data_IF_883833768468
#
_entry.id   IF_883833768468
#
_cell.length_a   1.000
_cell.length_b   1.000
_cell.length_c   1.000
_cell.angle_alpha   90.00
_cell.angle_beta   90.00
_cell.angle_gamma   90.00
#
_symmetry.space_group_name_H-M   'P 1'
#
loop_
_entity.id
_entity.type
_entity.pdbx_description
1 polymer ?
#
# COMPACT_ATOMS: atom_id res chain seq x y z
N UNK A 1 -9.35 24.51 -20.10
CA UNK A 1 -8.96 24.14 -18.66
C UNK A 1 -8.50 22.54 -18.91
N UNK A 2 -7.56 22.44 -18.41
CA UNK A 2 -7.22 21.00 -18.63
C UNK A 2 -7.58 20.25 -17.31
N UNK A 3 -8.23 19.08 -17.45
CA UNK A 3 -9.36 18.52 -16.58
C UNK A 3 -8.01 17.10 -16.41
N UNK A 4 -6.53 17.34 -16.30
CA UNK A 4 -5.44 16.57 -16.08
C UNK A 4 -5.62 16.11 -14.55
N UNK A 5 -5.90 15.10 -14.01
CA UNK A 5 -6.60 14.44 -12.77
C UNK A 5 -4.87 14.96 -12.08
N UNK A 6 -4.71 15.02 -10.70
CA UNK A 6 -3.01 15.74 -10.10
C UNK A 6 -2.72 14.65 -10.23
N UNK A 7 -1.47 14.14 -10.90
CA UNK A 7 -0.59 13.58 -10.89
C UNK A 7 -0.31 13.45 -8.97
N UNK A 8 -0.79 12.09 -8.60
CA UNK A 8 -0.42 12.00 -7.68
C UNK A 8 1.07 11.85 -7.29
N UNK A 9 1.63 12.59 -6.06
CA UNK A 9 3.17 13.04 -5.60
C UNK A 9 3.68 11.40 -5.36
N UNK A 10 4.13 10.76 -6.35
CA UNK A 10 4.33 9.17 -6.84
C UNK A 10 5.73 8.87 -6.27
N UNK A 11 5.90 8.78 -4.83
CA UNK A 11 6.88 8.46 -3.89
C UNK A 11 6.62 6.57 -3.70
N UNK A 12 6.99 6.08 -4.16
CA UNK A 12 6.77 4.71 -3.78
C UNK A 12 7.60 4.37 -2.58
N UNK A 13 8.57 5.02 -2.25
CA UNK A 13 9.52 5.01 -1.11
C UNK A 13 8.67 4.97 -0.18
N UNK A 14 8.06 6.11 0.10
CA UNK A 14 7.03 6.53 1.20
C UNK A 14 6.05 5.51 1.55
N UNK A 15 4.92 4.95 0.77
CA UNK A 15 4.49 3.94 0.84
C UNK A 15 5.11 2.60 1.27
N UNK A 16 6.68 2.09 0.60
CA UNK A 16 7.01 1.07 1.01
C UNK A 16 7.52 1.43 2.51
N UNK A 17 7.81 2.24 2.95
CA UNK A 17 8.53 2.93 4.26
C UNK A 17 6.75 3.26 5.35
N UNK A 18 5.54 3.47 5.03
CA UNK A 18 4.71 2.83 5.75
C UNK A 18 4.34 1.39 5.59
N UNK A 19 3.78 0.70 5.18
CA UNK A 19 3.83 -0.35 4.89
C UNK A 19 4.69 -1.18 5.29
N UNK A 20 5.48 -0.81 5.50
CA UNK A 20 7.05 -1.71 7.03
C UNK A 20 6.46 -0.97 8.04
N UNK A 21 6.44 -0.40 8.62
CA UNK A 21 5.24 0.45 9.65
C UNK A 21 4.48 0.03 10.04
N UNK A 22 3.13 -0.56 9.60
CA UNK A 22 1.88 -1.23 9.54
C UNK A 22 1.97 -2.66 9.42
N UNK A 23 3.16 -3.22 9.10
CA UNK A 23 3.79 -4.42 9.45
C UNK A 23 4.09 -4.42 10.78
N UNK A 24 5.36 -3.65 11.35
CA UNK A 24 6.16 -3.89 12.73
C UNK A 24 4.83 -3.60 13.94
N UNK A 25 3.77 -2.43 13.24
CA UNK A 25 2.27 -2.66 14.37
C UNK A 25 1.58 -3.71 14.16
N UNK A 26 0.87 -4.34 13.60
CA UNK A 26 0.74 -5.93 13.50
C UNK A 26 1.27 -6.72 14.45
N UNK A 27 2.59 -6.80 14.00
CA UNK A 27 3.45 -7.74 14.79
C UNK A 27 3.26 -7.78 16.55
N UNK A 28 3.49 -6.35 16.86
CA UNK A 28 3.55 -6.07 17.68
C UNK A 28 2.03 -6.14 18.73
N UNK A 29 0.72 -6.03 17.81
CA UNK A 29 -0.32 -6.40 18.60
C UNK A 29 -0.65 -7.88 18.67
N UNK A 30 -0.28 -8.85 17.39
CA UNK A 30 -0.63 -10.09 18.05
C UNK A 30 0.81 -10.51 18.88
N UNK A 31 1.40 -10.43 19.55
CA UNK A 31 2.46 -10.53 20.29
C UNK A 31 1.86 -10.47 21.94
N UNK A 32 0.98 -8.93 21.78
CA UNK A 32 0.20 -8.11 23.04
C UNK A 32 -0.70 -8.98 22.98
N UNK A 33 -1.65 -9.76 21.90
CA UNK A 33 -2.57 -10.63 21.99
C UNK A 33 -2.39 -11.68 23.12
N UNK A 34 -1.23 -12.44 22.13
CA UNK A 34 -0.78 -14.05 22.72
C UNK A 34 0.13 -14.14 23.98
N UNK A 35 0.36 -12.64 24.25
CA UNK A 35 1.46 -12.98 25.82
C UNK A 35 -0.08 -12.57 26.66
N UNK A 36 -1.32 -12.04 26.29
CA UNK A 36 -1.51 -11.80 27.42
C UNK A 36 -2.59 -13.44 28.07
N UNK A 37 -2.21 -14.58 27.92
CA UNK A 37 -2.64 -15.70 28.26
C UNK A 37 -3.61 -15.99 29.54
N UNK A 38 -3.14 -14.84 30.54
CA UNK A 38 -4.06 -15.09 31.81
C UNK A 38 -5.50 -14.65 32.27
N UNK A 39 -6.05 -15.15 32.18
CA UNK A 39 -8.01 -15.04 32.07
C UNK A 39 -8.20 -14.39 33.47
N UNK A 40 -8.15 -13.23 33.32
CA UNK A 40 -8.38 -12.19 33.87
C UNK A 40 -9.54 -11.00 33.30
N UNK A 41 -10.78 -11.04 33.69
CA UNK A 41 -11.58 -10.59 32.82
C UNK A 41 -11.52 -8.93 32.52
N UNK A 42 -10.69 -7.99 33.28
CA UNK A 42 -10.35 -7.01 32.33
C UNK A 42 -9.18 -7.22 31.90
N UNK A 43 -8.17 -8.22 31.66
CA UNK A 43 -7.43 -8.19 30.57
C UNK A 43 -8.14 -8.61 29.17
N UNK A 44 -9.61 -9.19 29.37
CA UNK A 44 -10.40 -9.77 28.05
C UNK A 44 -10.52 -8.64 27.37
N UNK A 45 -11.19 -7.58 28.26
CA UNK A 45 -11.57 -6.49 27.63
C UNK A 45 -10.62 -5.85 26.66
N UNK A 46 -9.50 -5.69 27.07
CA UNK A 46 -8.42 -4.92 26.44
C UNK A 46 -7.54 -5.96 25.39
N UNK A 47 -8.00 -7.52 25.28
CA UNK A 47 -7.74 -8.13 24.24
C UNK A 47 -8.78 -7.75 22.75
N UNK A 48 -10.23 -7.39 23.45
CA UNK A 48 -11.00 -6.92 22.39
C UNK A 48 -10.82 -6.07 21.57
N UNK A 49 -9.95 -4.75 22.42
CA UNK A 49 -9.61 -3.58 21.77
C UNK A 49 -8.50 -3.92 20.47
N UNK A 50 -7.27 -5.10 21.17
CA UNK A 50 -6.46 -5.52 20.36
C UNK A 50 -6.80 -5.82 18.88
N UNK A 51 -7.47 -7.02 19.21
CA UNK A 51 -8.14 -7.34 17.69
C UNK A 51 -8.70 -6.37 16.42
N UNK A 52 -9.82 -5.52 17.50
CA UNK A 52 -10.19 -4.46 16.53
C UNK A 52 -9.04 -3.71 15.97
N UNK A 53 -8.07 -3.31 16.73
CA UNK A 53 -7.05 -2.60 16.45
C UNK A 53 -6.25 -3.18 14.86
N UNK A 54 -6.07 -4.75 15.32
CA UNK A 54 -5.33 -5.57 14.25
C UNK A 54 -6.23 -5.41 13.00
N UNK A 55 -7.62 -5.48 13.17
CA UNK A 55 -9.01 -5.26 12.36
C UNK A 55 -8.77 -4.23 11.03
N UNK A 56 -8.32 -2.98 12.15
CA UNK A 56 -8.07 -1.54 11.36
C UNK A 56 -6.58 -1.99 10.91
N UNK A 57 -5.55 -2.24 11.37
CA UNK A 57 -4.46 -2.06 10.60
C UNK A 57 -3.93 -3.06 9.59
N UNK A 58 -4.70 -4.40 9.35
CA UNK A 58 -4.84 -4.95 7.90
C UNK A 58 -5.68 -4.34 6.96
N UNK A 59 -6.96 -3.72 7.31
CA UNK A 59 -7.48 -3.23 6.52
C UNK A 59 -6.46 -1.68 5.85
N UNK A 60 -5.71 -1.35 6.83
CA UNK A 60 -4.75 -0.26 5.90
C UNK A 60 -3.62 -0.54 5.58
N UNK A 61 -3.24 -1.80 5.48
CA UNK A 61 -1.99 -2.81 4.86
C UNK A 61 -2.44 -2.72 3.70
N UNK A 62 -3.72 -3.41 3.30
CA UNK A 62 -4.26 -3.51 2.07
C UNK A 62 -4.47 -2.38 1.08
N UNK A 63 -4.69 -1.04 1.60
CA UNK A 63 -4.93 0.00 1.27
C UNK A 63 -3.73 0.26 0.39
N UNK A 64 -2.40 0.49 1.25
CA UNK A 64 -1.40 0.48 1.05
C UNK A 64 -0.79 0.07 -0.06
N UNK A 65 -1.00 -1.77 0.14
CA UNK A 65 -0.47 -2.61 -0.93
C UNK A 65 -1.16 -2.58 -1.94
N UNK A 66 -2.19 -2.15 -2.28
CA UNK A 66 -3.54 -1.54 -3.41
C UNK A 66 -2.60 -0.46 -4.21
N UNK A 67 -2.74 0.64 -2.97
CA UNK A 67 -2.44 2.05 -3.64
C UNK A 67 -0.69 1.79 -4.51
N UNK A 68 0.40 0.95 -4.16
CA UNK A 68 1.54 0.84 -4.38
C UNK A 68 1.62 -0.06 -4.97
N UNK A 69 0.93 -1.24 -5.95
CA UNK A 69 0.13 -1.36 -7.17
C UNK A 69 0.04 -0.71 -7.69
N UNK A 70 -0.89 -0.17 -7.73
CA UNK A 70 -1.65 1.03 -8.72
C UNK A 70 -0.67 1.93 -9.00
N UNK A 71 0.12 2.37 -8.23
CA UNK A 71 1.66 3.19 -9.14
C UNK A 71 2.90 2.17 -9.66
N UNK A 72 2.93 1.26 -9.53
CA UNK A 72 3.78 0.42 -10.34
C UNK A 72 3.19 -0.22 -11.66
N UNK A 73 2.14 -0.07 -11.73
CA UNK A 73 0.98 -0.90 -13.14
C UNK A 73 0.87 0.89 -13.65
N UNK A 74 0.41 1.95 -13.08
CA UNK A 74 0.65 3.21 -13.66
C UNK A 74 2.01 3.72 -14.17
N UNK A 75 3.17 3.46 -13.63
CA UNK A 75 4.58 3.30 -14.38
C UNK A 75 4.81 2.29 -14.98
N UNK A 76 4.53 1.37 -15.51
CA UNK A 76 4.59 0.38 -16.49
C UNK A 76 3.46 0.85 -17.85
N UNK A 77 2.34 1.62 -17.47
CA UNK A 77 1.60 1.70 -18.72
C UNK A 77 2.38 2.71 -19.40
N UNK A 78 2.46 3.98 -18.73
CA UNK A 78 3.40 5.19 -19.05
C UNK A 78 5.00 4.64 -20.04
N UNK A 79 5.46 3.59 -19.34
CA UNK A 79 6.59 3.37 -20.29
C UNK A 79 5.96 2.35 -21.38
N UNK A 80 5.09 1.68 -21.75
CA UNK A 80 4.64 0.90 -22.71
C UNK A 80 3.97 1.63 -23.59
N UNK A 81 3.48 2.60 -23.43
CA UNK A 81 2.61 3.69 -24.27
C UNK A 81 4.23 4.67 -24.64
N UNK A 82 5.81 5.33 -23.87
CA UNK A 82 6.07 5.61 -24.69
C UNK A 82 6.62 4.61 -25.56
N UNK A 83 7.22 3.57 -25.47
CA UNK A 83 7.84 2.40 -26.11
C UNK A 83 7.00 2.37 -27.59
N UNK A 84 5.68 2.39 -27.30
CA UNK A 84 4.77 2.68 -28.53
C UNK A 84 4.80 3.96 -29.07
N UNK A 85 4.83 5.05 -28.91
CA UNK A 85 4.86 5.92 -29.73
C UNK A 85 6.23 6.47 -30.34
N UNK A 86 7.44 5.84 -29.06
CA UNK A 86 8.61 6.16 -30.25
C UNK A 86 8.55 5.28 -31.43
N UNK A 87 8.30 3.58 -31.14
CA UNK A 87 8.60 2.92 -31.93
C UNK A 87 7.66 3.18 -33.08
N UNK A 88 6.32 3.55 -33.11
CA UNK A 88 5.47 4.67 -34.05
C UNK A 88 6.27 5.73 -34.73
N UNK A 89 6.94 6.28 -33.81
CA UNK A 89 7.64 7.16 -34.94
C UNK A 89 9.06 6.95 -35.63
N UNK A 90 9.70 5.34 -34.67
CA UNK A 90 10.43 4.93 -36.14
C UNK A 90 10.05 4.56 -37.09
N UNK A 91 8.80 4.07 -37.75
CA UNK A 91 8.30 4.27 -39.00
C UNK A 91 8.08 5.06 -39.82
N UNK A 92 7.48 6.06 -39.30
CA UNK A 92 7.71 7.51 -40.26
C UNK A 92 8.78 7.99 -40.43
N UNK A 93 9.76 7.61 -40.51
CA UNK A 93 11.02 8.34 -40.54
C UNK A 93 11.98 7.80 -41.68
N UNK A 94 11.74 6.76 -42.26
CA UNK A 94 12.17 5.72 -43.06
C UNK A 94 10.80 5.48 -43.98
N UNK A 95 10.39 6.36 -44.68
CA UNK A 95 9.14 6.15 -45.81
C UNK A 95 9.22 7.71 -46.19
#
# INVERSE_FOLDING_TARGET
>A
MSDDPPTPDLNTDELSVLITQVDTAIDEIVAKIESGRIRNPEHERVRIKYYRALGYLARTKQGLVESKTLEELEAEVAELKRARENGAAGIDAEA
#
